data_IF_389365578303
#
_entry.id   IF_389365578303
#
_cell.length_a   1.000
_cell.length_b   1.000
_cell.length_c   1.000
_cell.angle_alpha   90.00
_cell.angle_beta   90.00
_cell.angle_gamma   90.00
#
_symmetry.space_group_name_H-M   'P 1'
#
loop_
_entity.id
_entity.type
_entity.pdbx_description
1 polymer ?
#
# COMPACT_ATOMS: atom_id res chain seq x y z
N UNK A 1 13.65 -11.60 19.55
CA UNK A 1 13.49 -10.25 19.62
C UNK A 1 11.72 -10.41 19.56
N UNK A 2 11.14 -9.90 20.53
CA UNK A 2 9.96 -9.75 20.45
C UNK A 2 9.08 -9.11 19.44
N UNK A 3 8.36 -9.64 18.72
CA UNK A 3 7.38 -9.08 17.76
C UNK A 3 6.49 -7.81 18.27
N UNK A 4 6.51 -7.60 19.66
CA UNK A 4 5.76 -6.96 20.15
C UNK A 4 6.59 -5.42 20.55
N UNK A 5 8.09 -5.53 19.72
CA UNK A 5 8.79 -4.14 19.91
C UNK A 5 8.56 -2.81 18.26
N UNK A 6 8.47 -2.05 18.76
CA UNK A 6 8.61 -0.75 17.60
C UNK A 6 9.28 -1.52 16.24
N UNK A 7 10.72 -1.60 16.53
CA UNK A 7 11.59 -2.05 15.65
C UNK A 7 10.91 -3.69 14.97
N UNK A 8 10.40 -4.53 15.95
CA UNK A 8 9.70 -5.82 15.45
C UNK A 8 8.56 -5.39 14.21
N UNK A 9 7.70 -4.49 14.57
CA UNK A 9 6.91 -3.90 13.79
C UNK A 9 7.22 -3.41 12.56
N UNK A 10 8.64 -2.59 12.87
CA UNK A 10 9.12 -1.79 11.49
C UNK A 10 9.70 -3.12 10.37
N UNK A 11 10.45 -3.48 11.43
CA UNK A 11 10.84 -5.08 10.35
C UNK A 11 9.75 -5.75 9.72
N UNK A 12 9.00 -6.13 10.18
CA UNK A 12 8.11 -6.86 9.48
C UNK A 12 7.10 -5.69 8.34
N UNK A 13 7.28 -4.91 8.58
CA UNK A 13 6.92 -3.78 7.76
C UNK A 13 7.66 -4.30 6.12
N UNK A 14 9.25 -3.92 6.50
CA UNK A 14 10.28 -4.42 5.59
C UNK A 14 10.42 -5.02 4.93
N UNK A 15 9.92 -6.34 5.67
CA UNK A 15 9.87 -7.81 5.39
C UNK A 15 8.51 -7.91 3.85
N UNK A 16 7.32 -8.15 4.67
CA UNK A 16 6.59 -7.30 3.52
C UNK A 16 6.56 -6.45 2.07
N UNK A 17 7.57 -5.58 2.94
CA UNK A 17 7.77 -4.65 1.42
C UNK A 17 8.70 -5.43 0.62
N UNK A 18 9.62 -6.20 0.88
CA UNK A 18 10.23 -7.69 0.04
C UNK A 18 9.69 -8.38 -0.57
N UNK A 19 8.72 -8.92 0.14
CA UNK A 19 7.80 -10.15 -0.31
C UNK A 19 7.29 -9.62 -1.69
N UNK A 20 6.49 -8.55 -1.44
CA UNK A 20 5.84 -7.40 -2.50
C UNK A 20 6.39 -7.49 -3.35
N UNK A 21 7.64 -6.86 -3.63
CA UNK A 21 8.29 -6.33 -4.81
C UNK A 21 8.74 -8.28 -5.29
N UNK A 22 9.26 -9.40 -4.41
CA UNK A 22 9.28 -10.30 -5.24
C UNK A 22 8.00 -11.05 -5.43
N UNK A 23 7.01 -10.69 -5.60
CA UNK A 23 5.40 -11.39 -6.23
C UNK A 23 5.69 -10.56 -7.58
N UNK A 24 5.75 -9.60 -7.75
CA UNK A 24 5.47 -8.63 -8.82
C UNK A 24 6.47 -9.05 -9.72
N UNK A 25 7.80 -9.40 -9.24
CA UNK A 25 8.99 -9.76 -10.26
C UNK A 25 8.59 -11.08 -10.60
N UNK A 26 8.09 -12.29 -9.84
CA UNK A 26 7.83 -13.72 -10.27
C UNK A 26 6.28 -13.12 -11.28
N UNK A 27 5.09 -12.26 -10.75
CA UNK A 27 4.67 -12.31 -12.06
C UNK A 27 4.31 -11.80 -13.27
N UNK A 28 5.98 -10.73 -12.87
CA UNK A 28 6.33 -10.19 -14.31
C UNK A 28 7.11 -11.59 -15.28
N UNK A 29 7.93 -12.66 -14.90
CA UNK A 29 8.34 -13.46 -15.65
C UNK A 29 7.07 -14.36 -15.82
N UNK A 30 6.46 -14.81 -15.59
CA UNK A 30 4.87 -15.46 -15.66
C UNK A 30 4.50 -14.52 -16.95
N UNK A 31 4.47 -13.54 -16.84
CA UNK A 31 3.99 -12.80 -18.37
C UNK A 31 4.91 -12.33 -19.32
N UNK A 32 6.11 -12.49 -19.47
CA UNK A 32 7.24 -12.87 -20.12
C UNK A 32 7.07 -14.14 -20.93
N UNK A 33 7.01 -15.76 -20.30
CA UNK A 33 6.70 -16.71 -20.50
C UNK A 33 5.67 -17.00 -21.07
N UNK A 34 4.67 -16.42 -20.96
CA UNK A 34 3.58 -16.63 -21.91
C UNK A 34 3.33 -15.47 -23.31
N UNK A 35 4.18 -14.43 -22.94
CA UNK A 35 4.33 -13.53 -23.78
C UNK A 35 5.10 -13.86 -25.50
N UNK A 36 6.03 -14.76 -24.45
CA UNK A 36 7.28 -14.30 -25.68
C UNK A 36 7.49 -16.39 -26.24
N UNK A 37 7.00 -17.07 -25.48
CA UNK A 37 7.29 -18.44 -26.03
C UNK A 37 6.10 -19.56 -26.09
N UNK A 38 5.60 -19.70 -25.35
CA UNK A 38 4.52 -21.05 -26.47
C UNK A 38 3.33 -20.53 -26.90
N UNK A 39 2.65 -19.58 -26.46
CA UNK A 39 1.30 -19.01 -26.76
C UNK A 39 1.25 -18.57 -27.89
N UNK A 40 2.53 -17.57 -28.62
CA UNK A 40 2.34 -16.88 -29.49
C UNK A 40 2.41 -18.09 -30.63
N UNK A 41 3.54 -18.61 -30.15
CA UNK A 41 3.81 -19.83 -32.15
C UNK A 41 2.32 -20.65 -31.80
N UNK A 42 1.84 -21.09 -30.97
CA UNK A 42 0.79 -21.83 -30.85
C UNK A 42 -0.52 -21.50 -31.63
N UNK A 43 -0.70 -19.89 -30.94
CA UNK A 43 -1.88 -19.43 -31.80
C UNK A 43 -1.49 -19.13 -33.66
N UNK A 44 -0.35 -18.44 -33.97
CA UNK A 44 0.03 -18.38 -35.41
C UNK A 44 -0.08 -19.86 -36.16
N UNK A 45 0.34 -21.04 -35.50
CA UNK A 45 -0.04 -22.34 -36.25
C UNK A 45 -0.89 -22.41 -36.17
N UNK A 46 -2.45 -22.75 -35.06
CA UNK A 46 -3.66 -22.63 -35.89
C UNK A 46 -4.38 -21.90 -36.47
N UNK A 47 -4.21 -20.60 -36.57
CA UNK A 47 -4.80 -19.38 -37.88
C UNK A 47 -3.94 -20.05 -39.05
N UNK A 48 -2.61 -20.36 -39.31
CA UNK A 48 -2.28 -20.72 -40.53
C UNK A 48 -2.85 -22.41 -40.82
N UNK A 49 -3.03 -23.54 -40.10
CA UNK A 49 -4.28 -24.49 -40.51
C UNK A 49 -5.62 -24.15 -40.98
N UNK A 50 -6.35 -23.13 -40.35
CA UNK A 50 -7.29 -22.45 -40.38
C UNK A 50 -7.39 -21.92 -42.14
N UNK A 51 -6.10 -21.06 -42.27
CA UNK A 51 -6.33 -20.25 -43.28
C UNK A 51 -6.33 -21.41 -44.33
N UNK A 52 -5.34 -22.36 -44.19
CA UNK A 52 -5.03 -23.32 -45.74
C UNK A 52 -6.00 -24.20 -45.60
N UNK A 53 -7.60 -24.81 -44.62
CA UNK A 53 -8.05 -24.92 -44.56
C UNK A 53 -8.89 -24.40 -45.25
N UNK A 54 -9.54 -23.29 -45.36
CA UNK A 54 -10.48 -22.17 -45.91
C UNK A 54 -9.98 -21.75 -47.56
N UNK A 55 -8.55 -21.52 -47.72
CA UNK A 55 -8.34 -21.74 -48.92
C UNK A 55 -8.39 -22.72 -49.79
N UNK A 56 -8.19 -24.16 -49.59
CA UNK A 56 -8.65 -25.03 -49.99
C UNK A 56 -9.99 -25.62 -50.92
N UNK A 57 -10.70 -25.24 -49.64
CA UNK A 57 -12.38 -25.06 -50.11
C UNK A 57 -12.91 -24.38 -50.63
N UNK A 58 -12.07 -23.37 -50.60
CA UNK A 58 -12.25 -22.02 -51.93
C UNK A 58 -11.81 -22.49 -53.13
N UNK A 59 -10.78 -22.78 -52.81
CA UNK A 59 -9.82 -23.71 -54.35
C UNK A 59 -10.94 -24.13 -55.11
N UNK A 60 -11.81 -25.49 -54.30
CA UNK A 60 -12.91 -26.39 -54.91
C UNK A 60 -14.22 -26.15 -55.43
N UNK A 61 -14.27 -24.91 -55.02
CA UNK A 61 -15.43 -24.14 -55.21
C UNK A 61 -15.05 -23.61 -56.30
N UNK A 62 -14.17 -22.79 -56.36
CA UNK A 62 -13.31 -21.93 -58.00
C UNK A 62 -13.30 -23.00 -58.75
N UNK A 63 -13.27 -24.28 -58.85
CA UNK A 63 -12.60 -25.15 -59.86
C UNK A 63 -14.19 -25.72 -60.45
N UNK A 64 -14.91 -25.72 -59.60
CA UNK A 64 -16.69 -26.10 -60.07
C UNK A 64 -17.44 -24.99 -61.02
N UNK A 65 -17.06 -23.65 -60.34
CA UNK A 65 -17.00 -22.59 -61.19
C UNK A 65 -16.41 -21.91 -62.80
N UNK A 66 -15.09 -22.76 -62.51
CA UNK A 66 -14.75 -22.50 -63.75
C UNK A 66 -15.04 -23.45 -64.51
N UNK A 67 -15.65 -25.03 -64.07
CA UNK A 67 -15.55 -26.03 -65.42
C UNK A 67 -17.81 -25.64 -65.80
N UNK A 68 -18.16 -24.79 -64.95
CA UNK A 68 -19.43 -24.01 -65.52
C UNK A 68 -19.18 -22.79 -66.48
N UNK A 69 -18.21 -22.28 -66.37
CA UNK A 69 -17.59 -21.21 -67.27
C UNK A 69 -17.11 -22.05 -69.02
N UNK A 70 -16.35 -23.17 -68.59
CA UNK A 70 -16.05 -24.24 -69.73
C UNK A 70 -17.04 -24.31 -70.33
N UNK A 71 -18.42 -25.42 -69.79
CA UNK A 71 -19.04 -25.98 -70.42
C UNK A 71 -20.32 -24.32 -71.42
N UNK A 72 -20.47 -24.13 -70.31
CA UNK A 72 -21.27 -22.75 -70.98
C UNK A 72 -20.80 -21.72 -72.05
N UNK A 73 -19.39 -21.97 -72.23
CA UNK A 73 -18.65 -21.58 -73.45
C UNK A 73 -18.63 -22.29 -74.39
N UNK A 74 -18.77 -23.57 -74.36
CA UNK A 74 -18.82 -24.64 -75.53
C UNK A 74 -20.57 -24.54 -76.17
N UNK A 75 -21.25 -24.55 -74.83
CA UNK A 75 -22.67 -24.31 -75.20
C UNK A 75 -23.01 -22.94 -76.23
N UNK A 76 -22.32 -22.20 -75.92
CA UNK A 76 -22.42 -20.71 -76.80
C UNK A 76 -21.40 -21.17 -78.33
N UNK A 77 -20.92 -21.84 -78.29
CA UNK A 77 -20.12 -22.28 -79.31
C UNK A 77 -20.83 -23.52 -80.71
N UNK A 78 -21.39 -24.14 -79.57
CA UNK A 78 -22.49 -24.55 -80.77
C UNK A 78 -23.53 -24.63 -81.21
N UNK A 79 -24.07 -23.68 -80.31
CA UNK A 79 -25.33 -22.80 -80.74
C UNK A 79 -24.95 -21.94 -81.82
N UNK A 80 -24.04 -21.05 -82.01
CA UNK A 80 -23.61 -20.50 -83.21
C UNK A 80 -23.78 -21.67 -84.66
N UNK A 81 -22.63 -22.57 -84.48
CA UNK A 81 -22.46 -23.12 -85.46
C UNK A 81 -23.63 -24.20 -86.05
N UNK A 82 -24.79 -24.47 -84.38
CA UNK A 82 -25.81 -25.21 -85.52
C UNK A 82 -26.94 -23.85 -86.12
N UNK A 83 -26.76 -22.78 -85.63
CA UNK A 83 -27.76 -21.87 -86.32
C UNK A 83 -27.36 -21.20 -87.34
N UNK A 84 -26.23 -20.95 -87.85
CA UNK A 84 -25.13 -20.81 -89.17
C UNK A 84 -25.69 -22.20 -90.46
N UNK A 85 -25.43 -23.04 -89.46
CA UNK A 85 -26.05 -24.52 -90.53
C UNK A 85 -27.47 -24.29 -90.74
N UNK A 86 -28.33 -24.24 -89.90
CA UNK A 86 -29.58 -23.70 -90.18
C UNK A 86 -30.11 -22.67 -91.15
N UNK A 87 -29.13 -21.78 -91.08
CA UNK A 87 -29.16 -20.52 -91.81
C UNK A 87 -29.30 -20.94 -93.34
N UNK A 88 -28.25 -21.23 -93.64
CA UNK A 88 -27.44 -22.20 -94.97
C UNK A 88 -28.54 -23.47 -95.23
N UNK A 89 -29.24 -24.09 -94.63
CA UNK A 89 -29.96 -25.21 -94.97
C UNK A 89 -31.30 -24.54 -95.43
N UNK A 90 -32.07 -23.32 -94.68
CA UNK A 90 -32.81 -22.62 -94.49
C UNK A 90 -32.56 -21.72 -96.46
N UNK A 91 -31.60 -21.11 -96.73
CA UNK A 91 -31.20 -20.32 -97.96
C UNK A 91 -31.14 -21.43 -99.06
N UNK A 92 -30.75 -22.79 -98.92
CA UNK A 92 -30.97 -24.19 -99.95
C UNK A 92 -32.19 -24.42 -100.30
N UNK A 93 -33.34 -24.62 -99.43
CA UNK A 93 -34.22 -24.99 -99.64
C UNK A 93 -35.77 -24.21 -99.98
N UNK A 94 -35.04 -22.86 -99.44
CA UNK A 94 -36.01 -21.52 -100.33
C UNK A 94 -35.75 -21.41 -101.68
N UNK A 95 -34.17 -22.11 -102.32
CA UNK A 95 -34.47 -21.92 -103.61
C UNK A 95 -34.82 -22.82 -104.20
N UNK A 96 -34.32 -24.09 -103.23
CA UNK A 96 -35.50 -25.26 -104.15
C UNK A 96 -36.89 -25.02 -104.55
N UNK A 97 -37.24 -24.60 -103.65
CA UNK A 97 -38.93 -24.24 -103.61
C UNK A 97 -39.28 -23.23 -104.30
N UNK A 98 -38.38 -22.07 -104.74
CA UNK A 98 -38.75 -21.36 -105.62
C UNK A 98 -38.21 -21.49 -107.05
N UNK A 99 -37.88 -23.17 -107.64
CA UNK A 99 -37.27 -23.36 -108.64
C UNK A 99 -35.89 -22.55 -109.08
N UNK A 100 -35.36 -21.61 -108.47
CA UNK A 100 -34.16 -20.86 -108.57
C UNK A 100 -33.12 -21.93 -108.83
N UNK A 101 -32.73 -22.48 -109.95
CA UNK A 101 -31.85 -22.45 -110.37
C UNK A 101 -31.00 -22.43 -111.37
N UNK A 102 -30.06 -21.94 -111.00
CA UNK A 102 -29.17 -20.43 -111.79
C UNK A 102 -28.50 -21.37 -112.59
N UNK A 103 -28.05 -21.14 -114.20
CA UNK A 103 -27.42 -21.47 -114.97
C UNK A 103 -26.96 -22.73 -115.05
N UNK A 104 -25.98 -23.13 -113.92
CA UNK A 104 -24.90 -23.72 -113.88
C UNK A 104 -25.66 -25.30 -112.13
N UNK A 105 -26.40 -24.85 -112.19
CA UNK A 105 -26.94 -26.21 -111.07
C UNK A 105 -28.02 -26.49 -111.29
N UNK A 106 -28.41 -28.00 -111.58
CA UNK A 106 -29.54 -28.92 -111.79
C UNK A 106 -30.65 -28.78 -110.35
N UNK A 107 -31.77 -29.04 -110.73
CA UNK A 107 -32.97 -29.44 -109.44
C UNK A 107 -32.67 -31.13 -108.38
N UNK A 108 -31.48 -31.89 -109.74
CA UNK A 108 -30.89 -32.78 -108.66
C UNK A 108 -29.98 -32.60 -108.08
N UNK A 109 -28.95 -31.76 -108.50
CA UNK A 109 -27.84 -31.14 -107.70
C UNK A 109 -28.22 -30.45 -106.20
N UNK A 110 -29.20 -29.94 -106.27
CA UNK A 110 -29.75 -28.68 -104.93
C UNK A 110 -30.13 -29.64 -103.99
N UNK A 111 -31.31 -30.78 -104.70
CA UNK A 111 -31.52 -31.44 -103.83
C UNK A 111 -30.83 -32.33 -103.28
N UNK A 112 -29.84 -32.81 -104.07
CA UNK A 112 -28.25 -33.82 -102.98
C UNK A 112 -27.96 -32.87 -101.89
N UNK A 113 -27.54 -31.54 -102.57
CA UNK A 113 -27.30 -30.45 -101.55
C UNK A 113 -27.94 -30.39 -100.12
N UNK A 114 -29.39 -30.10 -100.16
CA UNK A 114 -30.50 -30.36 -99.07
C UNK A 114 -30.70 -31.06 -98.61
N UNK A 115 -30.13 -32.54 -99.26
CA UNK A 115 -30.30 -33.32 -98.13
C UNK A 115 -28.96 -33.72 -97.23
N UNK A 116 -27.41 -33.26 -98.16
CA UNK A 116 -26.38 -33.38 -97.38
C UNK A 116 -26.55 -32.22 -95.93
N UNK A 117 -27.07 -30.80 -96.22
CA UNK A 117 -26.81 -29.67 -95.20
C UNK A 117 -28.05 -30.23 -94.22
N UNK A 118 -28.97 -31.37 -94.39
CA UNK A 118 -29.99 -31.84 -93.40
C UNK A 118 -29.82 -32.37 -92.68
N UNK A 119 -28.60 -33.58 -93.31
CA UNK A 119 -27.90 -34.50 -92.54
C UNK A 119 -26.79 -33.62 -91.48
N UNK A 120 -26.13 -32.86 -92.33
CA UNK A 120 -24.86 -31.96 -91.33
C UNK A 120 -25.87 -31.33 -90.22
N UNK A 121 -26.81 -30.60 -90.63
CA UNK A 121 -27.73 -29.56 -89.63
C UNK A 121 -28.11 -30.72 -88.34
N UNK A 122 -28.69 -32.07 -88.52
CA UNK A 122 -29.16 -33.18 -87.66
C UNK A 122 -27.66 -33.11 -86.97
N UNK A 123 -26.87 -33.35 -87.28
CA UNK A 123 -25.36 -33.73 -86.74
C UNK A 123 -24.94 -32.87 -85.80
N UNK A 124 -24.65 -31.42 -86.48
CA UNK A 124 -24.95 -30.40 -85.45
C UNK A 124 -25.78 -30.17 -84.07
N UNK A 125 -27.50 -30.43 -84.55
CA UNK A 125 -28.42 -30.79 -83.55
C UNK A 125 -27.78 -31.39 -81.95
N UNK A 126 -27.30 -32.58 -82.50
CA UNK A 126 -27.40 -33.66 -81.45
C UNK A 126 -25.85 -33.18 -80.50
N UNK A 127 -24.79 -32.33 -81.50
CA UNK A 127 -23.88 -31.80 -80.98
C UNK A 127 -24.24 -30.42 -80.08
N UNK A 128 -25.06 -29.67 -80.30
CA UNK A 128 -25.87 -28.91 -79.54
C UNK A 128 -26.51 -29.29 -78.49
N UNK A 129 -27.34 -30.40 -78.49
CA UNK A 129 -27.75 -30.73 -77.54
C UNK A 129 -26.96 -31.85 -76.39
N UNK A 130 -26.16 -32.38 -76.69
CA UNK A 130 -25.19 -32.78 -75.44
C UNK A 130 -24.35 -31.63 -75.28
N UNK A 131 -23.70 -30.72 -75.91
CA UNK A 131 -22.86 -29.52 -75.13
C UNK A 131 -23.96 -28.91 -74.28
N UNK A 132 -25.41 -28.67 -73.74
CA UNK A 132 -26.43 -28.30 -73.57
C UNK A 132 -26.51 -28.84 -72.29
N UNK A 133 -26.96 -30.58 -72.86
CA UNK A 133 -27.12 -31.23 -71.74
C UNK A 133 -25.92 -31.26 -70.42
N UNK A 134 -24.57 -31.66 -71.25
CA UNK A 134 -23.30 -30.88 -70.37
C UNK A 134 -23.28 -29.64 -69.61
N UNK A 135 -23.72 -28.24 -70.12
CA UNK A 135 -23.82 -27.39 -69.73
C UNK A 135 -24.60 -26.95 -68.08
N UNK A 136 -26.46 -27.78 -68.41
CA UNK A 136 -27.23 -28.07 -67.45
C UNK A 136 -26.44 -28.89 -66.36
N UNK A 137 -25.87 -29.71 -66.29
CA UNK A 137 -25.80 -30.99 -65.49
C UNK A 137 -24.46 -30.13 -64.57
N UNK A 138 -23.20 -29.33 -65.53
CA UNK A 138 -22.79 -28.80 -65.01
C UNK A 138 -23.21 -27.56 -63.71
N UNK A 139 -24.41 -27.03 -64.21
CA UNK A 139 -24.76 -25.59 -63.63
C UNK A 139 -25.56 -26.60 -62.02
N UNK A 140 -26.48 -27.57 -62.40
CA UNK A 140 -26.53 -28.14 -61.19
C UNK A 140 -25.85 -28.57 -59.77
N UNK A 141 -25.10 -29.03 -60.63
CA UNK A 141 -24.00 -29.34 -59.54
C UNK A 141 -23.10 -28.43 -58.91
N UNK A 142 -22.70 -27.59 -59.30
CA UNK A 142 -21.99 -26.11 -58.83
C UNK A 142 -22.95 -25.37 -58.31
N UNK A 143 -24.00 -25.17 -58.25
CA UNK A 143 -25.44 -24.14 -57.71
C UNK A 143 -25.39 -25.60 -56.00
N UNK A 144 -25.51 -26.97 -56.52
CA UNK A 144 -25.68 -27.57 -54.90
C UNK A 144 -24.51 -27.25 -54.57
N UNK A 145 -22.96 -27.47 -55.14
CA UNK A 145 -21.31 -27.31 -54.39
C UNK A 145 -21.81 -26.06 -53.57
N UNK A 146 -22.03 -24.95 -54.58
CA UNK A 146 -22.07 -23.35 -53.78
C UNK A 146 -22.75 -23.55 -52.64
N UNK A 147 -24.00 -24.01 -52.65
CA UNK A 147 -25.47 -24.06 -51.79
C UNK A 147 -25.09 -24.93 -50.40
N UNK A 148 -24.03 -26.23 -50.82
CA UNK A 148 -23.34 -26.56 -49.66
C UNK A 148 -22.35 -25.92 -48.89
N UNK A 149 -21.46 -25.52 -49.71
CA UNK A 149 -19.85 -24.58 -49.36
C UNK A 149 -20.71 -23.34 -48.24
N UNK A 150 -21.62 -22.73 -48.59
CA UNK A 150 -22.69 -21.40 -47.99
C UNK A 150 -23.12 -21.99 -46.75
N UNK A 151 -23.91 -23.29 -46.60
CA UNK A 151 -24.59 -23.27 -45.55
C UNK A 151 -24.42 -24.42 -44.76
N UNK A 152 -23.26 -25.25 -45.02
CA UNK A 152 -22.37 -26.24 -44.12
C UNK A 152 -21.02 -26.49 -44.32
N UNK A 153 -20.09 -26.19 -45.25
CA UNK A 153 -18.91 -25.99 -45.34
C UNK A 153 -18.29 -25.31 -44.33
N UNK A 154 -18.62 -23.73 -45.15
CA UNK A 154 -17.76 -22.30 -44.45
C UNK A 154 -18.25 -22.46 -43.01
N UNK A 155 -19.49 -22.32 -42.50
CA UNK A 155 -20.17 -22.17 -41.29
C UNK A 155 -18.98 -23.63 -40.23
N UNK A 156 -18.86 -24.52 -40.77
CA UNK A 156 -18.26 -25.53 -40.36
C UNK A 156 -16.49 -25.33 -40.01
N UNK A 157 -16.20 -24.80 -41.20
CA UNK A 157 -14.21 -24.38 -41.04
C UNK A 157 -14.43 -23.16 -39.91
N UNK A 158 -15.22 -22.17 -39.97
CA UNK A 158 -15.31 -21.53 -38.99
C UNK A 158 -15.26 -21.66 -37.83
N UNK A 159 -16.44 -22.25 -37.45
CA UNK A 159 -16.37 -23.06 -36.48
C UNK A 159 -15.27 -24.01 -35.75
N UNK A 160 -14.86 -24.34 -35.99
CA UNK A 160 -13.86 -25.27 -36.01
C UNK A 160 -12.40 -24.49 -35.71
N UNK A 161 -12.12 -23.04 -36.31
CA UNK A 161 -11.09 -22.35 -36.33
C UNK A 161 -10.93 -21.04 -35.00
N UNK A 162 -12.47 -20.95 -35.04
CA UNK A 162 -12.62 -20.11 -33.70
C UNK A 162 -12.72 -21.36 -32.65
N UNK A 163 -13.30 -22.31 -32.66
CA UNK A 163 -13.10 -23.69 -31.27
C UNK A 163 -11.85 -23.64 -30.76
N UNK A 164 -10.88 -23.86 -31.59
CA UNK A 164 -9.79 -24.20 -31.62
C UNK A 164 -8.88 -22.81 -30.96
N UNK A 165 -9.26 -22.24 -31.86
CA UNK A 165 -8.44 -20.54 -31.30
C UNK A 165 -8.83 -20.04 -29.55
N UNK A 166 -9.87 -20.45 -29.73
CA UNK A 166 -10.43 -20.48 -28.00
C UNK A 166 -10.33 -21.32 -27.09
N UNK A 167 -9.91 -22.06 -27.13
CA UNK A 167 -9.34 -23.40 -26.60
C UNK A 167 -7.91 -22.76 -26.23
N UNK A 168 -7.42 -22.23 -27.17
CA UNK A 168 -5.63 -21.81 -27.08
C UNK A 168 -5.84 -21.19 -26.17
N UNK A 169 -6.71 -19.84 -26.43
CA UNK A 169 -6.32 -18.46 -25.62
C UNK A 169 -6.99 -18.57 -24.31
N UNK A 170 -8.04 -19.51 -24.25
CA UNK A 170 -8.75 -19.74 -22.64
C UNK A 170 -7.75 -20.04 -21.68
N UNK A 171 -6.68 -20.77 -21.37
CA UNK A 171 -5.58 -21.13 -20.27
C UNK A 171 -4.70 -20.48 -20.27
N UNK A 172 -4.01 -19.18 -21.72
CA UNK A 172 -2.98 -18.44 -21.00
C UNK A 172 -4.03 -17.16 -20.44
N UNK A 173 -5.07 -16.72 -20.90
CA UNK A 173 -5.63 -16.03 -20.10
C UNK A 173 -6.38 -16.09 -19.43
N UNK A 174 -6.93 -17.11 -18.25
CA UNK A 174 -7.16 -17.02 -17.41
C UNK A 174 -6.05 -17.43 -16.26
N UNK A 175 -4.39 -18.40 -16.78
CA UNK A 175 -3.47 -18.04 -16.21
C UNK A 175 -2.77 -16.45 -15.63
N UNK A 176 -3.07 -15.39 -16.90
CA UNK A 176 -2.88 -14.23 -16.46
C UNK A 176 -3.81 -13.43 -15.36
N UNK A 177 -4.94 -13.88 -15.04
CA UNK A 177 -5.73 -13.46 -14.11
C UNK A 177 -5.93 -14.13 -12.78
N UNK A 178 -4.86 -15.61 -13.04
CA UNK A 178 -4.67 -16.42 -12.22
C UNK A 178 -3.24 -15.55 -11.08
N UNK A 179 -2.40 -15.36 -12.02
CA UNK A 179 -1.04 -14.70 -11.62
C UNK A 179 -1.61 -13.16 -10.82
N UNK A 180 -2.05 -12.99 -11.54
CA UNK A 180 -2.58 -11.28 -10.63
C UNK A 180 -3.35 -11.30 -9.51
N UNK A 181 -4.56 -12.42 -9.25
CA UNK A 181 -4.65 -12.57 -8.10
C UNK A 181 -4.03 -13.03 -7.38
N UNK A 182 -3.42 -14.18 -7.21
CA UNK A 182 -2.15 -14.82 -6.51
C UNK A 182 -1.06 -13.51 -5.87
N UNK A 183 -0.38 -12.79 -6.84
CA UNK A 183 -0.01 -11.80 -6.33
C UNK A 183 -0.51 -10.60 -5.67
N UNK A 184 -1.87 -10.29 -5.29
CA UNK A 184 -2.67 -9.59 -4.15
C UNK A 184 -3.04 -10.13 -3.52
N UNK A 185 -3.24 -11.60 -3.22
CA UNK A 185 -3.58 -12.37 -2.03
C UNK A 185 -1.92 -12.21 -1.16
N UNK A 186 -1.15 -12.76 -1.88
CA UNK A 186 0.25 -12.70 -1.22
C UNK A 186 0.70 -11.28 -0.47
N UNK A 187 0.15 -10.33 -1.43
CA UNK A 187 0.42 -8.35 -0.83
C UNK A 187 -0.64 -8.33 0.39
N UNK A 188 -1.40 -8.63 0.34
CA UNK A 188 -2.77 -8.61 1.46
C UNK A 188 -2.61 -9.28 2.98
N UNK A 189 -2.08 -10.58 2.13
CA UNK A 189 -1.91 -11.43 3.93
C UNK A 189 -0.17 -10.84 4.75
N UNK A 190 0.56 -9.75 3.67
CA UNK A 190 1.41 -9.16 4.57
C UNK A 190 1.30 -8.03 4.78
N UNK A 191 0.08 -7.27 4.37
CA UNK A 191 -0.58 -5.54 4.88
C UNK A 191 -1.16 -6.28 6.20
N UNK A 192 -2.15 -7.51 5.78
CA UNK A 192 -2.75 -7.54 8.00
C UNK A 192 -2.01 -8.17 8.36
N UNK A 193 -0.37 -9.28 8.05
CA UNK A 193 0.34 -9.15 9.46
C UNK A 193 1.11 -8.27 9.81
N UNK A 194 1.18 -7.04 8.93
CA UNK A 194 1.79 -6.03 9.21
C UNK A 194 1.02 -4.89 9.99
N UNK A 195 -0.54 -5.10 9.99
CA UNK A 195 -1.22 -4.62 10.42
C UNK A 195 -1.54 -4.86 12.13
N UNK A 196 -1.58 -6.07 12.28
CA UNK A 196 -1.55 -7.01 13.44
C UNK A 196 -0.29 -6.59 14.54
N UNK A 197 1.16 -6.43 13.57
CA UNK A 197 2.37 -6.78 14.14
C UNK A 197 2.22 -4.71 14.73
N UNK A 198 1.86 -4.18 13.76
CA UNK A 198 1.92 -2.92 14.51
C UNK A 198 0.62 -2.72 15.07
N UNK A 199 -0.05 -2.91 15.41
CA UNK A 199 -1.42 -2.81 16.51
C UNK A 199 -0.95 -3.70 17.84
N UNK A 200 -0.28 -4.33 17.87
CA UNK A 200 0.31 -5.04 19.25
C UNK A 200 1.70 -4.34 20.15
N UNK A 201 2.41 -3.39 18.96
CA UNK A 201 3.15 -2.65 19.78
C UNK A 201 2.94 -1.68 20.95
N UNK A 202 3.84 -1.75 22.26
CA UNK A 202 3.67 -1.18 23.33
C UNK A 202 4.61 -1.00 24.08
N UNK A 203 4.94 0.45 23.84
CA UNK A 203 5.79 1.32 24.16
C UNK A 203 6.50 1.13 26.07
N UNK A 204 5.13 1.03 26.94
CA UNK A 204 4.86 0.72 28.09
C UNK A 204 5.83 -0.94 28.47
N UNK A 205 5.53 -1.60 27.95
CA UNK A 205 5.69 -2.99 27.92
C UNK A 205 7.08 -3.18 27.20
N UNK A 206 7.96 -2.71 26.51
CA UNK A 206 9.03 -2.34 25.97
C UNK A 206 10.26 -1.79 27.45
N UNK A 207 9.54 -0.57 27.89
CA UNK A 207 9.84 -0.21 29.49
C UNK A 207 10.30 -0.87 30.24
N UNK A 208 9.10 -1.17 30.34
CA UNK A 208 9.00 -2.40 31.51
C UNK A 208 10.27 -3.52 31.70
N UNK A 209 10.04 -4.11 30.60
CA UNK A 209 10.90 -4.74 30.10
C UNK A 209 12.46 -4.22 30.31
N UNK A 210 12.81 -3.30 30.11
CA UNK A 210 14.04 -2.53 30.12
C UNK A 210 14.66 -2.22 31.64
N UNK A 211 13.46 -1.70 32.31
CA UNK A 211 13.49 -1.19 33.50
C UNK A 211 13.47 -2.57 34.63
N UNK A 212 12.98 -3.85 33.89
CA UNK A 212 13.33 -4.77 34.68
C UNK A 212 14.31 -5.88 34.96
N UNK A 213 15.84 -5.18 33.92
CA UNK A 213 16.73 -5.79 33.45
C UNK A 213 17.76 -6.24 34.63
N UNK A 214 18.06 -7.39 35.11
CA UNK A 214 18.81 -7.22 36.10
C UNK A 214 20.02 -6.67 36.49
N UNK A 215 20.25 -6.11 37.73
CA UNK A 215 22.03 -5.53 37.77
C UNK A 215 21.73 -3.67 37.04
N UNK A 216 21.50 -3.23 36.36
CA UNK A 216 21.33 -2.02 36.04
C UNK A 216 20.33 -1.09 36.84
N UNK A 217 18.99 -1.67 36.73
CA UNK A 217 17.97 -0.73 37.67
C UNK A 217 17.72 -0.85 38.90
N UNK A 218 18.65 -1.79 39.60
CA UNK A 218 18.25 -2.38 40.69
C UNK A 218 18.07 -1.54 41.69
N UNK A 219 17.35 -0.95 43.09
CA UNK A 219 17.35 -0.34 43.72
C UNK A 219 18.34 -0.19 44.53
N UNK A 220 19.47 0.76 45.20
CA UNK A 220 20.69 1.12 45.76
C UNK A 220 20.21 0.71 47.09
N UNK A 221 20.85 0.37 48.18
CA UNK A 221 20.47 -0.46 49.37
C UNK A 221 20.23 0.89 50.12
N UNK A 222 19.44 1.69 50.73
CA UNK A 222 19.35 2.21 51.46
C UNK A 222 21.16 3.12 52.44
N UNK A 223 21.26 4.12 51.72
CA UNK A 223 22.62 5.09 52.56
C UNK A 223 22.27 5.40 54.18
N UNK A 224 23.77 4.30 55.00
CA UNK A 224 23.79 4.66 56.54
C UNK A 224 24.13 5.74 56.65
N UNK A 225 24.10 5.91 58.02
CA UNK A 225 25.26 7.20 58.64
C UNK A 225 26.46 6.00 58.71
N UNK A 226 27.65 6.70 58.96
CA UNK A 226 28.73 5.90 58.93
C UNK A 226 29.21 6.87 60.11
N UNK A 227 29.44 6.44 60.94
CA UNK A 227 30.20 6.71 62.66
C UNK A 227 31.64 7.48 62.37
N UNK A 228 32.12 8.44 62.87
CA UNK A 228 33.03 8.55 62.21
C UNK A 228 34.44 8.13 63.85
N UNK A 229 35.15 7.75 63.85
CA UNK A 229 36.21 7.39 65.67
C UNK A 229 35.22 6.66 66.00
N UNK A 230 34.75 7.32 67.56
CA UNK A 230 34.47 6.84 68.62
C UNK A 230 33.13 7.21 68.88
N UNK A 231 32.27 8.14 68.08
CA UNK A 231 31.15 8.39 67.53
C UNK A 231 29.99 6.88 68.13
N UNK A 232 29.19 6.96 69.12
CA UNK A 232 27.99 5.95 69.13
C UNK A 232 26.66 6.97 68.79
N UNK A 233 26.55 8.30 68.83
CA UNK A 233 25.22 8.98 68.49
C UNK A 233 24.70 8.59 67.52
N UNK A 234 23.73 7.61 67.34
CA UNK A 234 23.05 7.94 65.83
C UNK A 234 21.84 8.71 65.65
N UNK A 235 21.13 9.37 66.75
CA UNK A 235 19.80 9.73 67.00
C UNK A 235 20.17 11.53 66.69
N UNK A 236 18.86 12.10 66.60
CA UNK A 236 18.99 13.52 66.58
C UNK A 236 18.72 13.80 68.04
N UNK A 237 19.94 15.02 68.70
CA UNK A 237 20.05 15.26 69.91
C UNK A 237 19.35 17.10 70.02
N UNK A 238 18.66 17.19 70.75
CA UNK A 238 17.55 18.51 70.75
C UNK A 238 17.37 18.41 72.30
N UNK A 239 18.37 19.31 73.18
CA UNK A 239 17.89 19.81 74.39
C UNK A 239 19.32 19.23 75.61
N UNK A 240 20.46 19.73 75.47
CA UNK A 240 21.51 20.22 76.14
C UNK A 240 21.20 21.89 76.89
N UNK A 241 20.83 22.20 78.32
CA UNK A 241 20.71 22.85 78.65
C UNK A 241 22.28 24.03 78.83
N UNK A 242 21.95 25.02 78.13
CA UNK A 242 22.84 26.26 78.24
C UNK A 242 23.11 26.53 77.19
N UNK A 243 22.66 27.84 76.72
CA UNK A 243 22.80 29.13 76.55
C UNK A 243 21.26 29.66 75.36
N UNK A 244 21.31 30.79 75.84
CA UNK A 244 19.53 31.48 75.64
C UNK A 244 19.99 31.81 73.99
N UNK A 245 19.54 30.51 72.82
CA UNK A 245 19.23 31.03 71.59
C UNK A 245 18.30 30.02 71.06
N UNK A 246 17.40 30.65 70.10
CA UNK A 246 16.89 29.55 69.60
C UNK A 246 17.62 28.26 68.55
N UNK A 247 17.43 27.56 68.79
CA UNK A 247 18.48 26.49 68.56
C UNK A 247 18.46 26.29 66.69
N UNK A 248 19.59 26.05 66.74
CA UNK A 248 19.77 25.48 65.19
C UNK A 248 18.70 24.75 64.56
N UNK A 249 18.13 24.00 65.05
CA UNK A 249 17.23 23.14 65.13
C UNK A 249 16.22 23.32 64.36
N UNK A 250 15.69 24.57 65.76
CA UNK A 250 14.56 25.52 65.79
C UNK A 250 14.54 26.47 64.00
N UNK A 251 15.66 26.74 63.83
CA UNK A 251 16.08 27.61 62.54
C UNK A 251 15.73 26.82 61.53
N UNK A 252 16.16 25.49 61.76
CA UNK A 252 16.17 24.07 60.47
C UNK A 252 14.65 24.10 60.37
N UNK A 253 13.82 23.85 60.95
CA UNK A 253 12.22 23.40 60.74
C UNK A 253 12.13 24.80 60.17
N UNK A 254 12.06 26.22 61.00
CA UNK A 254 10.96 27.29 59.92
C UNK A 254 11.93 27.11 58.33
N UNK A 255 13.06 26.86 58.34
CA UNK A 255 13.93 26.66 56.78
C UNK A 255 13.16 26.52 55.88
N UNK A 256 12.70 24.38 56.78
CA UNK A 256 11.79 23.54 55.76
C UNK A 256 11.00 23.98 55.97
N UNK A 257 9.80 24.07 56.62
CA UNK A 257 8.60 24.88 56.34
C UNK A 257 8.26 26.26 55.65
N UNK A 258 9.36 27.16 55.45
CA UNK A 258 9.25 28.32 54.57
C UNK A 258 9.55 27.25 53.49
N UNK A 259 10.24 26.46 53.25
CA UNK A 259 11.04 25.41 52.10
C UNK A 259 10.27 24.98 51.20
N UNK A 260 9.35 24.08 52.06
CA UNK A 260 7.68 23.66 51.94
C UNK A 260 6.75 24.16 51.04
N UNK A 261 6.51 25.51 51.67
CA UNK A 261 5.81 26.15 51.63
C UNK A 261 5.70 26.65 50.27
N UNK A 262 7.33 26.91 49.59
CA UNK A 262 7.22 27.56 48.59
C UNK A 262 7.04 26.55 47.77
N UNK A 263 7.96 25.55 47.69
CA UNK A 263 7.27 23.85 46.97
C UNK A 263 6.45 23.32 46.46
N UNK A 264 5.16 23.97 47.82
CA UNK A 264 3.71 23.66 46.99
C UNK A 264 3.49 24.75 46.18
N UNK A 265 3.61 26.15 46.82
CA UNK A 265 3.32 26.90 45.29
C UNK A 265 3.59 27.18 43.91
N UNK A 266 5.39 26.37 43.83
CA UNK A 266 5.89 26.20 42.64
C UNK A 266 4.89 24.77 41.87
N UNK A 267 5.07 24.07 42.49
CA UNK A 267 4.14 23.01 42.14
C UNK A 267 2.98 23.51 41.59
N UNK A 268 2.04 24.20 42.46
CA UNK A 268 0.37 23.98 41.68
C UNK A 268 0.41 25.27 40.53
N UNK A 269 1.51 25.90 40.73
CA UNK A 269 1.44 26.99 39.65
C UNK A 269 2.12 26.45 38.39
N UNK A 270 3.49 26.02 38.53
CA UNK A 270 3.93 24.77 37.62
C UNK A 270 2.81 23.71 36.84
N UNK A 271 2.03 23.05 37.45
CA UNK A 271 0.82 22.53 36.69
C UNK A 271 -0.24 23.38 36.10
N UNK A 272 -0.57 24.44 36.87
CA UNK A 272 -1.56 25.38 36.11
C UNK A 272 -1.07 25.54 34.57
N UNK A 273 0.74 26.28 34.75
CA UNK A 273 1.24 26.41 33.21
C UNK A 273 1.48 25.31 32.32
N UNK A 274 1.24 24.27 32.76
CA UNK A 274 1.80 23.06 32.07
C UNK A 274 0.20 22.80 31.30
N UNK A 275 -0.65 23.35 32.34
CA UNK A 275 -1.72 22.70 30.95
C UNK A 275 -1.99 23.76 30.39
N UNK A 276 -2.15 25.17 30.39
CA UNK A 276 -2.03 25.98 29.50
C UNK A 276 -0.95 26.21 28.16
N UNK A 277 0.02 25.81 28.47
CA UNK A 277 0.94 25.18 27.71
C UNK A 277 0.72 24.34 25.98
N UNK A 278 -0.14 22.97 27.02
CA UNK A 278 -0.37 21.52 26.10
C UNK A 278 -1.55 22.44 25.70
N UNK A 279 -2.57 23.51 26.19
CA UNK A 279 -3.49 23.39 25.27
C UNK A 279 -3.20 24.29 23.85
N UNK A 280 -1.97 25.33 24.22
CA UNK A 280 -1.55 26.28 23.60
C UNK A 280 -0.72 24.91 22.18
N UNK A 281 -0.20 24.07 22.80
CA UNK A 281 0.51 23.13 21.83
C UNK A 281 -0.55 22.64 20.45
N UNK A 282 -1.38 21.99 21.39
CA UNK A 282 -2.88 21.76 20.10
C UNK A 282 -3.09 22.98 18.93
N UNK A 283 -3.19 24.07 19.50
CA UNK A 283 -3.36 25.13 18.66
C UNK A 283 -2.10 26.03 17.62
N UNK A 284 -1.31 25.79 18.06
CA UNK A 284 0.08 26.33 17.52
C UNK A 284 0.25 25.72 16.67
N UNK A 285 1.44 26.71 15.82
CA UNK A 285 2.10 26.34 14.18
C UNK A 285 2.91 25.73 14.30
N UNK A 286 3.40 25.04 13.42
CA UNK A 286 4.37 23.87 13.18
C UNK A 286 5.74 24.83 13.51
N UNK A 287 5.88 26.36 13.42
CA UNK A 287 6.82 27.38 13.77
C UNK A 287 6.94 27.40 15.21
N UNK A 288 6.09 27.34 15.85
CA UNK A 288 6.06 27.72 17.58
C UNK A 288 6.32 26.35 18.09
N UNK A 289 5.96 25.35 17.75
CA UNK A 289 5.92 24.11 18.29
C UNK A 289 7.30 23.87 19.47
N UNK A 290 8.46 23.93 18.48
CA UNK A 290 9.84 23.41 19.31
C UNK A 290 9.96 24.53 20.47
N UNK A 291 9.57 25.76 20.39
CA UNK A 291 9.70 27.02 21.65
C UNK A 291 8.43 26.29 22.64
N UNK A 292 7.55 26.22 22.40
CA UNK A 292 6.37 25.17 22.89
C UNK A 292 6.51 24.28 23.91
N UNK A 293 7.13 23.80 23.32
CA UNK A 293 7.77 22.31 23.61
C UNK A 293 9.13 22.58 24.76
N UNK A 294 10.12 23.35 24.56
CA UNK A 294 11.10 24.11 25.23
C UNK A 294 10.61 24.53 26.95
N UNK A 295 9.53 25.36 26.57
CA UNK A 295 8.79 25.76 27.48
C UNK A 295 7.99 24.93 28.65
N UNK A 296 7.38 23.77 28.31
CA UNK A 296 7.00 22.57 28.46
C UNK A 296 8.15 22.08 29.59
N UNK A 297 8.63 21.61 28.51
CA UNK A 297 9.99 20.75 29.47
C UNK A 297 10.41 21.53 30.62
N UNK A 298 10.74 22.92 30.65
CA UNK A 298 11.46 23.80 31.74
C UNK A 298 10.39 23.70 32.79
N UNK A 299 9.47 23.67 32.50
CA UNK A 299 8.37 23.75 33.61
C UNK A 299 8.08 22.46 34.21
N UNK A 300 8.20 21.07 33.71
CA UNK A 300 8.37 20.58 34.07
C UNK A 300 9.34 19.94 34.96
N UNK A 301 9.93 20.12 34.47
CA UNK A 301 11.79 19.96 35.34
C UNK A 301 11.74 21.03 36.62
N UNK A 302 11.10 22.07 36.79
CA UNK A 302 11.24 22.84 37.48
C UNK A 302 9.82 22.25 38.80
N UNK A 303 8.89 21.82 38.21
CA UNK A 303 7.97 20.86 39.04
C UNK A 303 8.30 19.88 39.78
N UNK A 304 9.11 18.80 38.77
CA UNK A 304 10.05 18.03 39.07
C UNK A 304 11.48 18.22 40.72
N UNK A 305 11.93 19.35 40.33
CA UNK A 305 12.84 19.99 41.27
C UNK A 305 12.10 19.97 42.80
N UNK A 306 10.65 20.83 42.95
CA UNK A 306 10.41 21.10 43.95
C UNK A 306 9.72 19.54 44.74
N UNK A 307 9.54 19.01 43.39
CA UNK A 307 9.09 17.64 44.30
C UNK A 307 9.79 16.85 45.19
N UNK A 308 11.11 16.79 44.43
CA UNK A 308 12.28 16.33 44.65
C UNK A 308 12.71 16.85 46.18
N UNK A 309 12.50 18.38 46.27
CA UNK A 309 12.58 19.18 47.53
C UNK A 309 11.46 18.86 48.17
N UNK A 310 10.54 19.00 48.19
CA UNK A 310 9.67 18.09 49.44
C UNK A 310 9.96 16.82 49.89
N UNK A 311 9.96 15.95 49.21
CA UNK A 311 10.45 14.72 49.28
C UNK A 311 11.25 14.35 50.50
N UNK A 312 12.57 15.33 49.84
CA UNK A 312 13.58 15.44 51.05
C UNK A 312 13.59 16.68 52.01
N UNK A 313 12.68 17.39 52.20
CA UNK A 313 12.14 18.13 53.11
C UNK A 313 11.62 17.66 54.34
N UNK A 314 10.05 17.13 53.14
CA UNK A 314 9.15 16.00 54.32
C UNK A 314 9.82 15.17 55.43
N UNK A 315 10.80 14.43 55.02
CA UNK A 315 11.82 12.96 55.43
C UNK A 315 12.59 13.68 56.37
N UNK A 316 13.11 15.30 56.54
CA UNK A 316 14.13 15.94 57.40
C UNK A 316 13.27 16.60 58.45
N UNK A 317 11.98 16.60 58.61
CA UNK A 317 10.85 17.62 59.08
C UNK A 317 10.00 16.33 60.17
N UNK A 318 10.47 15.45 59.51
CA UNK A 318 9.52 13.74 59.84
C UNK A 318 10.67 13.19 60.88
N UNK A 319 11.76 13.71 60.88
CA UNK A 319 13.32 13.08 61.68
C UNK A 319 13.21 13.97 62.77
N UNK A 320 12.90 15.27 62.96
CA UNK A 320 12.83 16.30 63.68
C UNK A 320 11.37 16.69 64.73
N UNK A 321 10.07 16.00 63.79
CA UNK A 321 9.61 15.86 64.92
C UNK A 321 9.33 14.66 65.66
N UNK A 322 10.08 13.26 64.80
CA UNK A 322 10.73 11.90 65.85
C UNK A 322 11.18 12.49 67.26
N UNK A 323 12.16 13.49 66.63
CA UNK A 323 13.19 14.04 67.99
C UNK A 323 12.23 15.26 69.07
N UNK A 324 11.53 14.99 68.71
CA UNK A 324 10.28 16.18 70.00
C UNK A 324 10.90 17.47 69.41
N UNK A 325 10.71 18.21 68.69
CA UNK A 325 10.78 19.13 68.22
C UNK A 325 8.82 19.73 67.82
N UNK A 326 8.37 20.57 68.20
CA UNK A 326 6.89 21.09 67.44
C UNK A 326 7.14 21.67 66.07
N UNK A 327 7.16 21.07 65.01
CA UNK A 327 7.42 20.85 63.83
C UNK A 327 5.44 21.13 63.13
N UNK A 328 4.90 21.07 64.04
CA UNK A 328 3.40 21.34 63.44
C UNK A 328 3.15 23.36 63.91
N UNK A 329 3.91 23.63 64.92
CA UNK A 329 3.82 24.60 64.99
C UNK A 329 4.23 25.97 63.91
N UNK A 330 4.84 25.63 62.75
CA UNK A 330 5.54 26.48 61.90
C UNK A 330 4.82 25.70 60.65
N UNK A 331 4.54 24.21 60.68
CA UNK A 331 4.11 23.98 59.39
C UNK A 331 2.65 24.03 58.51
N UNK A 332 1.69 23.97 59.73
CA UNK A 332 0.59 24.29 59.39
C UNK A 332 0.48 26.03 58.87
N UNK A 333 0.81 27.24 59.71
CA UNK A 333 0.56 28.48 58.99
C UNK A 333 0.77 28.77 57.81
N UNK A 334 2.27 28.25 57.40
CA UNK A 334 3.02 28.26 56.51
C UNK A 334 2.55 27.82 54.97
N UNK A 335 1.65 26.28 55.32
CA UNK A 335 1.05 25.76 54.65
C UNK A 335 -0.41 26.68 54.14
N UNK A 336 -0.77 26.79 55.07
CA UNK A 336 -2.06 27.54 54.99
C UNK A 336 -2.01 28.84 54.23
N UNK A 337 -1.00 29.63 54.77
CA UNK A 337 -0.76 30.88 54.20
C UNK A 337 -0.45 30.52 52.56
N UNK A 338 0.07 29.34 52.43
CA UNK A 338 0.78 29.41 50.46
C UNK A 338 -0.49 28.60 49.85
N UNK A 339 -1.73 28.07 50.83
CA UNK A 339 -2.46 27.45 50.05
C UNK A 339 -3.60 28.96 49.61
N UNK A 340 -3.79 29.76 50.68
CA UNK A 340 -4.66 30.51 50.48
C UNK A 340 -3.68 31.56 49.21
N UNK A 341 -2.57 31.97 49.64
CA UNK A 341 -2.28 32.55 48.52
C UNK A 341 -2.36 31.77 47.07
N UNK A 342 -1.99 30.68 46.54
CA UNK A 342 -2.44 29.86 45.50
C UNK A 342 -3.86 30.01 44.59
N UNK A 343 -4.62 30.20 46.04
CA UNK A 343 -5.94 30.51 45.65
C UNK A 343 -6.34 31.74 45.14
N UNK A 344 -6.06 32.34 46.01
CA UNK A 344 -6.00 33.90 45.43
C UNK A 344 -5.41 34.34 44.23
N UNK A 345 -4.20 33.50 43.81
CA UNK A 345 -3.83 33.71 42.44
C UNK A 345 -4.33 33.42 41.44
N UNK A 346 -4.91 32.06 42.04
CA UNK A 346 -6.11 31.41 40.95
C UNK A 346 -7.51 31.95 40.40
N UNK A 347 -7.96 32.60 41.48
CA UNK A 347 -8.91 33.52 41.54
C UNK A 347 -8.29 35.13 40.40
N UNK A 348 -7.76 35.50 40.61
CA UNK A 348 -7.03 36.41 39.83
C UNK A 348 -6.77 35.89 38.33
N UNK A 349 -5.62 34.85 38.00
CA UNK A 349 -5.90 34.66 36.93
C UNK A 349 -6.86 34.33 36.04
N UNK A 350 -7.77 33.55 36.54
CA UNK A 350 -9.11 33.15 36.07
C UNK A 350 -9.72 34.53 35.98
N UNK A 351 -10.11 35.64 36.37
CA UNK A 351 -10.56 37.10 36.55
C UNK A 351 -9.52 37.87 35.20
N UNK A 352 -8.24 37.26 35.34
CA UNK A 352 -7.58 38.12 33.84
C UNK A 352 -7.87 37.18 32.69
N UNK A 353 -8.28 35.86 32.17
CA UNK A 353 -8.87 35.20 31.44
C UNK A 353 -9.88 36.04 30.73
N UNK A 354 -11.17 35.91 32.12
CA UNK A 354 -12.54 36.62 31.58
C UNK A 354 -12.33 38.05 30.93
N UNK A 355 -11.11 38.87 31.06
CA UNK A 355 -11.41 40.24 30.77
C UNK A 355 -10.65 40.31 29.22
N UNK A 356 -10.06 39.58 28.50
CA UNK A 356 -9.68 38.80 27.63
C UNK A 356 -8.35 39.82 26.86
N UNK A 357 -6.83 39.95 27.50
CA UNK A 357 -6.15 40.19 27.03
C UNK A 357 -5.02 39.39 27.26
N UNK A 358 -4.85 38.43 26.15
CA UNK A 358 -4.34 37.21 25.49
C UNK A 358 -2.78 37.86 24.84
N UNK A 359 -2.69 39.06 25.89
CA UNK A 359 -1.03 39.50 24.72
C UNK A 359 0.21 38.14 25.80
N UNK A 360 0.92 38.11 25.08
CA UNK A 360 2.16 36.75 24.95
C UNK A 360 3.02 37.42 25.90
N UNK A 361 3.21 38.64 26.42
CA UNK A 361 4.30 39.17 26.97
C UNK A 361 3.97 39.42 28.40
N UNK A 362 2.54 39.11 28.86
CA UNK A 362 2.02 38.86 29.91
C UNK A 362 2.37 37.34 30.96
N UNK A 363 2.42 36.22 29.79
CA UNK A 363 2.63 35.14 30.09
C UNK A 363 4.15 34.97 30.77
N UNK A 364 5.01 35.80 29.45
CA UNK A 364 6.46 35.50 30.01
C UNK A 364 7.15 36.17 31.62
N UNK A 365 5.98 37.31 31.60
CA UNK A 365 6.00 37.58 33.31
C UNK A 365 5.71 36.65 34.38
N UNK A 366 4.97 35.73 34.60
CA UNK A 366 4.53 35.06 35.52
C UNK A 366 5.41 33.53 35.60
N UNK A 367 6.62 33.61 34.43
CA UNK A 367 7.41 32.83 34.36
C UNK A 367 9.16 32.93 35.12
N UNK A 368 8.95 34.53 35.35
CA UNK A 368 10.20 35.02 35.91
C UNK A 368 10.34 34.71 37.34
N UNK A 369 9.24 33.88 38.21
CA UNK A 369 9.28 33.50 39.11
C UNK A 369 10.38 32.88 39.00
N UNK A 370 10.44 31.65 38.19
CA UNK A 370 11.24 30.18 38.61
C UNK A 370 12.58 30.01 39.03
N UNK A 371 13.51 31.81 39.22
CA UNK A 371 14.95 31.22 38.96
C UNK A 371 15.57 31.57 40.53
N UNK A 372 14.71 31.58 41.89
CA UNK A 372 14.98 31.33 42.82
C UNK A 372 15.39 30.43 43.71
N UNK A 373 15.64 29.71 43.23
CA UNK A 373 15.68 28.47 43.34
C UNK A 373 17.44 27.59 43.95
N UNK A 374 18.29 28.56 43.88
CA UNK A 374 19.91 27.96 44.04
C UNK A 374 20.07 28.28 45.61
N UNK A 375 19.98 27.42 46.50
CA UNK A 375 20.83 27.91 47.87
C UNK A 375 21.93 26.90 47.71
N UNK A 376 22.96 27.60 47.20
CA UNK A 376 24.40 27.07 46.98
C UNK A 376 25.22 26.81 48.03
N UNK A 377 24.78 25.74 48.99
CA UNK A 377 25.59 25.32 49.98
C UNK A 377 26.68 25.48 49.24
N UNK A 378 28.50 25.45 50.02
CA UNK A 378 29.34 25.54 49.60
C UNK A 378 29.72 23.70 49.95
N UNK A 379 29.67 22.70 48.80
CA UNK A 379 30.12 21.60 49.02
C UNK A 379 31.44 21.35 48.67
N UNK A 380 32.29 20.58 49.32
CA UNK A 380 33.49 20.19 49.25
C UNK A 380 33.48 19.70 47.82
N UNK A 381 35.07 19.64 46.96
CA UNK A 381 34.86 19.04 45.86
C UNK A 381 34.43 17.53 46.17
N UNK A 382 33.70 16.81 46.02
CA UNK A 382 33.36 15.07 46.17
C UNK A 382 34.16 15.01 44.74
N UNK A 383 34.99 14.09 44.90
CA UNK A 383 35.84 13.51 43.34
C UNK A 383 34.48 13.09 42.69
N UNK A 384 34.59 13.58 41.20
CA UNK A 384 33.74 13.00 40.50
C UNK A 384 33.38 12.24 39.97
N UNK A 385 31.64 10.65 40.71
CA UNK A 385 31.37 9.69 40.50
C UNK A 385 31.89 9.05 39.27
N UNK A 386 32.70 7.59 39.48
CA UNK A 386 33.34 6.98 38.62
C UNK A 386 32.24 6.75 37.50
N UNK A 387 32.51 7.21 36.72
CA UNK A 387 31.80 6.21 35.16
C UNK A 387 30.70 6.44 35.17
N UNK A 388 29.66 6.71 35.47
CA UNK A 388 28.04 6.28 35.68
C UNK A 388 27.55 5.08 34.71
N UNK A 389 27.48 3.83 34.70
CA UNK A 389 27.01 2.93 33.55
C UNK A 389 26.31 3.32 32.44
N UNK A 390 26.42 3.89 31.30
CA UNK A 390 25.42 4.34 30.55
C UNK A 390 24.57 3.26 30.11
N UNK A 391 23.08 2.88 29.93
CA UNK A 391 22.44 2.52 28.91
C UNK A 391 21.86 2.61 27.61
N UNK A 392 22.10 2.55 26.75
CA UNK A 392 21.12 3.04 25.94
C UNK A 392 19.79 2.28 25.71
N UNK A 393 18.88 3.47 25.92
CA UNK A 393 17.48 2.88 25.33
C UNK A 393 17.53 3.26 23.74
N UNK A 394 16.30 2.41 22.84
CA UNK A 394 16.43 2.40 21.74
C UNK A 394 15.96 3.69 20.87
N UNK A 395 16.21 5.13 21.86
CA UNK A 395 15.80 6.58 21.52
C UNK A 395 17.55 6.70 22.05
N UNK A 396 17.53 8.44 21.67
CA UNK A 396 18.98 8.94 21.73
C UNK A 396 19.03 9.57 23.23
N UNK A 397 18.50 7.90 24.62
CA UNK A 397 18.72 8.64 25.87
C UNK A 397 19.73 7.69 26.45
N UNK A 398 20.48 8.18 26.83
CA UNK A 398 21.61 7.88 28.05
C UNK A 398 20.98 7.53 29.26
N UNK A 399 20.56 6.77 30.12
CA UNK A 399 20.16 6.41 31.98
C UNK A 399 21.64 6.18 32.21
N UNK A 400 21.94 6.70 33.39
CA UNK A 400 22.91 7.23 33.80
C UNK A 400 23.27 6.40 35.16
N UNK A 401 23.81 5.28 35.69
CA UNK A 401 23.73 4.59 36.72
C UNK A 401 25.44 4.74 37.89
N UNK A 402 24.71 4.28 39.02
CA UNK A 402 25.35 4.10 40.33
C UNK A 402 26.35 5.60 41.38
N UNK A 403 25.81 5.97 42.10
CA UNK A 403 26.71 7.02 43.33
C UNK A 403 26.53 6.01 44.51
N UNK A 404 28.07 5.71 44.81
CA UNK A 404 28.35 5.26 45.71
C UNK A 404 28.69 6.39 46.77
N UNK A 405 28.02 6.99 47.74
CA UNK A 405 29.01 7.72 48.50
C UNK A 405 30.25 7.18 49.60
N UNK A 406 31.49 7.74 49.06
CA UNK A 406 32.98 6.92 49.28
C UNK A 406 32.88 6.74 50.87
N UNK A 407 32.97 5.61 51.10
CA UNK A 407 33.53 5.12 52.31
C UNK A 407 34.95 5.60 52.65
N UNK A 408 35.03 6.94 52.90
CA UNK A 408 36.17 6.49 54.09
C UNK A 408 36.97 6.11 54.92
N UNK A 409 37.45 5.12 54.28
CA UNK A 409 38.45 4.15 55.49
C UNK A 409 39.49 4.88 56.65
#
# INVERSE_FOLDING_TARGET
>A
MDSRTVFGAWRCLLDATVAGGQTRLQASDRYRDLAGGTGRSAKEQVLRKGTENLQRAQAEVLQSVRDLSRSRKLYGQRERVWALAQEKAADVQARLNRSDHGIFHSRTSLQKLSTKLSAQSAQYSQQLQAARNEYLLNLVATNAHLDHYYQEELPALLKALVSELSEHLRDPLTSLSRTELEATEVILEHAHRGEQTTSQVSWEQDLKLFLQEPGVFSPTPPQQFQPAGTDQVCVLEWGAEGVAGKSGLEKEVQRLTSRAARDYKIQNHGHRVLQRLEQRRQQASEREAPSIEQRLQEVRESIRRAQVSQVKGAARLALLQGAGLDVERWLKPAMTQAQDEVEQERRLSEARLSQRDLSPTAEDAELSDFEECEETGELFEEPAPQALATRPLPCPAHVVFRYQGVRMS
#
